data_IF_609658940896
#
_entry.id   IF_609658940896
#
_cell.length_a   1.000
_cell.length_b   1.000
_cell.length_c   1.000
_cell.angle_alpha   90.00
_cell.angle_beta   90.00
_cell.angle_gamma   90.00
#
_symmetry.space_group_name_H-M   'P 1'
#
loop_
_entity.id
_entity.type
_entity.pdbx_description
1 polymer ?
#
# COMPACT_ATOMS: atom_id res chain seq x y z
N UNK A 1 -8.66 -6.68 -6.85
CA UNK A 1 -9.20 -6.83 -7.69
C UNK A 1 -10.70 -6.07 -7.44
N UNK A 2 -11.27 -6.97 -6.71
CA UNK A 2 -12.95 -6.02 -6.39
C UNK A 2 -13.04 -4.86 -5.65
N UNK A 3 -11.92 -4.46 -4.75
CA UNK A 3 -12.02 -3.24 -3.91
C UNK A 3 -11.02 -2.28 -5.24
N UNK A 4 -10.51 -2.30 -6.11
CA UNK A 4 -9.55 -1.54 -7.15
C UNK A 4 -10.75 -0.94 -8.12
N UNK A 5 -11.98 -1.84 -8.43
CA UNK A 5 -12.99 -1.68 -9.26
C UNK A 5 -13.54 -0.66 -8.65
N UNK A 6 -14.09 -1.02 -7.11
CA UNK A 6 -14.97 0.03 -6.15
C UNK A 6 -14.00 1.26 -6.62
N UNK A 7 -13.29 1.14 -5.52
CA UNK A 7 -12.43 2.38 -5.65
C UNK A 7 -12.84 3.34 -6.99
N UNK A 8 -12.14 2.84 -7.76
CA UNK A 8 -12.14 3.73 -9.60
C UNK A 8 -13.64 3.66 -9.86
N UNK A 9 -14.51 3.32 -9.34
CA UNK A 9 -15.88 3.56 -9.53
C UNK A 9 -16.59 4.60 -8.60
N UNK A 10 -15.85 4.95 -7.98
CA UNK A 10 -16.01 6.43 -7.02
C UNK A 10 -15.26 7.57 -7.42
N UNK A 11 -14.38 7.19 -8.26
CA UNK A 11 -13.98 8.34 -8.96
C UNK A 11 -14.73 8.18 -10.15
N UNK A 12 -15.34 9.24 -10.06
CA UNK A 12 -16.38 9.68 -10.89
C UNK A 12 -16.96 10.93 -12.05
N UNK A 13 -15.89 11.75 -11.20
CA UNK A 13 -15.86 13.16 -11.75
C UNK A 13 -14.79 13.20 -13.03
N UNK A 14 -13.60 12.99 -12.72
CA UNK A 14 -11.90 12.70 -13.90
C UNK A 14 -11.34 11.29 -13.51
N UNK A 15 -12.35 10.00 -14.11
CA UNK A 15 -11.48 9.03 -14.21
C UNK A 15 -10.20 8.88 -14.91
N UNK A 16 -8.99 8.39 -14.05
CA UNK A 16 -7.76 8.10 -14.59
C UNK A 16 -7.65 7.06 -15.27
N UNK A 17 -6.74 7.33 -16.40
CA UNK A 17 -5.94 6.05 -17.07
C UNK A 17 -5.61 4.79 -16.60
N UNK A 18 -7.22 3.90 -17.01
CA UNK A 18 -6.66 2.70 -16.21
C UNK A 18 -5.75 1.93 -16.64
N UNK A 19 -4.77 2.37 -17.73
CA UNK A 19 -3.39 1.87 -17.67
C UNK A 19 -2.26 2.16 -16.29
N UNK A 20 -3.00 3.71 -16.04
CA UNK A 20 -1.75 4.29 -15.08
C UNK A 20 -2.22 3.56 -13.73
N UNK A 21 -3.40 3.00 -13.38
CA UNK A 21 -3.69 2.40 -11.98
C UNK A 21 -3.74 1.05 -12.12
N UNK A 22 -3.67 0.44 -13.33
CA UNK A 22 -3.32 -1.30 -13.34
C UNK A 22 -1.72 -1.06 -13.45
N UNK A 23 -1.11 -0.48 -13.69
CA UNK A 23 0.35 0.06 -13.76
C UNK A 23 1.33 -0.02 -12.12
N UNK A 24 0.27 1.18 -11.80
CA UNK A 24 0.81 1.16 -10.26
C UNK A 24 0.63 0.14 -9.41
N UNK A 25 -0.81 -0.43 -9.63
CA UNK A 25 -1.05 -1.60 -8.98
C UNK A 25 -0.47 -2.48 -9.19
N UNK A 26 0.29 -3.01 -10.50
CA UNK A 26 1.24 -4.16 -10.71
C UNK A 26 2.31 -3.60 -9.15
N UNK A 27 2.99 -2.58 -9.87
CA UNK A 27 4.42 -1.75 -9.68
C UNK A 27 4.07 -2.28 -7.67
N UNK A 28 3.12 -1.29 -7.47
CA UNK A 28 2.99 -2.08 -5.92
C UNK A 28 3.04 -3.55 -5.11
N UNK A 29 2.49 -4.42 -6.29
CA UNK A 29 2.47 -6.06 -5.90
C UNK A 29 4.31 -6.43 -6.49
N UNK A 30 4.39 -6.23 -7.52
CA UNK A 30 5.97 -6.56 -7.91
C UNK A 30 7.34 -6.21 -6.69
N UNK A 31 7.12 -4.86 -6.29
CA UNK A 31 7.74 -4.19 -5.09
C UNK A 31 7.51 -4.93 -4.05
N UNK A 32 6.90 -5.29 -3.71
CA UNK A 32 6.16 -5.99 -2.34
C UNK A 32 6.58 -7.16 -2.51
N UNK A 33 6.29 -8.12 -3.84
CA UNK A 33 7.14 -9.20 -3.80
C UNK A 33 8.52 -9.50 -3.51
N UNK A 34 9.57 -8.71 -5.06
CA UNK A 34 10.83 -8.40 -4.85
C UNK A 34 11.47 -8.11 -3.31
N UNK A 35 11.11 -7.17 -2.63
CA UNK A 35 11.48 -6.51 -1.28
C UNK A 35 11.24 -7.49 0.24
N UNK A 36 9.89 -8.24 -0.03
CA UNK A 36 9.91 -9.04 1.15
C UNK A 36 9.99 -9.70 1.86
N UNK A 37 10.92 -10.14 0.95
CA UNK A 37 11.95 -12.15 2.06
C UNK A 37 13.49 -11.03 2.06
N UNK A 38 14.16 -10.01 1.37
CA UNK A 38 15.15 -9.24 2.04
C UNK A 38 15.08 -8.39 2.95
N UNK A 39 13.98 -7.61 2.69
CA UNK A 39 13.27 -6.83 4.01
C UNK A 39 13.02 -7.46 5.44
N UNK A 40 12.29 -7.93 5.37
CA UNK A 40 11.49 -9.11 6.11
C UNK A 40 12.34 -10.02 6.81
N UNK A 41 12.83 -10.88 5.35
CA UNK A 41 13.51 -11.97 6.04
C UNK A 41 14.73 -11.70 6.90
N UNK A 42 15.96 -11.20 5.87
CA UNK A 42 17.17 -11.38 6.11
C UNK A 42 17.33 -9.55 7.61
N UNK A 43 16.74 -8.65 6.92
CA UNK A 43 16.90 -7.35 7.59
C UNK A 43 17.03 -7.29 8.98
N UNK A 44 15.39 -7.38 8.58
CA UNK A 44 14.12 -7.07 9.92
C UNK A 44 14.40 -8.72 10.96
N UNK A 45 14.22 -9.91 9.71
CA UNK A 45 14.07 -10.84 10.63
C UNK A 45 13.01 -10.89 11.11
N UNK A 46 11.67 -10.35 11.25
CA UNK A 46 10.44 -10.43 11.41
C UNK A 46 9.90 -11.82 11.97
N UNK A 47 9.76 -12.74 11.47
CA UNK A 47 9.42 -13.93 12.08
C UNK A 47 10.30 -14.67 13.17
N UNK A 48 11.47 -14.04 13.25
CA UNK A 48 12.22 -14.32 15.23
C UNK A 48 11.80 -14.40 16.20
N UNK A 49 11.19 -12.77 15.63
CA UNK A 49 10.90 -11.67 17.05
C UNK A 49 9.17 -11.20 17.03
N UNK A 50 9.05 -11.15 16.28
CA UNK A 50 7.30 -10.23 15.33
C UNK A 50 6.28 -11.09 16.13
N UNK A 51 6.20 -12.69 16.51
CA UNK A 51 5.24 -13.48 17.33
C UNK A 51 5.19 -13.84 18.93
N UNK A 52 6.67 -13.86 18.88
CA UNK A 52 7.12 -13.85 20.49
C UNK A 52 5.87 -13.34 21.53
N UNK A 53 5.58 -11.96 21.20
CA UNK A 53 5.01 -11.11 22.44
C UNK A 53 3.67 -10.59 21.78
N UNK A 54 2.82 -9.94 22.36
CA UNK A 54 1.52 -9.35 22.18
C UNK A 54 2.30 -7.97 21.31
N UNK A 55 3.40 -7.40 22.40
CA UNK A 55 3.59 -5.81 22.41
C UNK A 55 4.68 -5.54 21.05
N UNK A 56 5.39 -7.03 20.58
CA UNK A 56 6.16 -7.21 19.48
C UNK A 56 4.78 -7.40 18.10
N UNK A 57 4.09 -7.86 18.46
CA UNK A 57 3.26 -7.84 17.29
C UNK A 57 2.39 -6.19 16.90
N UNK A 58 2.02 -5.84 18.16
CA UNK A 58 1.54 -4.80 17.61
C UNK A 58 2.08 -3.68 17.13
N UNK A 59 3.16 -3.00 18.07
CA UNK A 59 4.26 -2.15 17.70
C UNK A 59 5.35 -2.11 16.59
N UNK A 60 5.90 -3.58 16.59
CA UNK A 60 6.89 -3.96 15.13
C UNK A 60 5.88 -4.12 14.10
N UNK A 61 4.57 -4.53 14.32
CA UNK A 61 3.36 -5.03 12.82
C UNK A 61 3.45 -2.91 12.41
N UNK A 62 3.24 -2.13 13.05
CA UNK A 62 2.87 -1.20 12.63
C UNK A 62 3.69 -0.10 12.09
N UNK A 63 4.91 -0.29 13.39
CA UNK A 63 6.67 0.35 13.14
C UNK A 63 7.16 0.02 12.35
N UNK A 64 7.30 -1.27 11.83
CA UNK A 64 8.37 -1.44 10.89
C UNK A 64 7.52 -2.40 10.00
N UNK A 65 6.46 -3.32 9.89
CA UNK A 65 6.00 -4.17 8.76
C UNK A 65 4.85 -2.83 8.38
N UNK A 66 4.41 -1.69 9.03
CA UNK A 66 3.10 -0.83 8.29
C UNK A 66 4.29 0.14 7.58
N UNK A 67 5.51 0.72 7.95
CA UNK A 67 6.37 1.71 7.73
C UNK A 67 6.74 1.39 6.06
N UNK A 68 7.69 0.40 6.60
CA UNK A 68 8.23 -0.59 5.44
C UNK A 68 6.97 -0.71 4.21
N UNK A 69 5.86 -1.24 4.40
CA UNK A 69 4.51 -1.38 3.70
C UNK A 69 4.77 -0.16 2.64
N UNK A 70 4.44 0.55 3.43
CA UNK A 70 3.46 2.41 3.14
C UNK A 70 4.97 2.88 2.31
N UNK A 71 6.07 2.66 2.73
CA UNK A 71 7.67 2.93 2.07
C UNK A 71 7.47 2.38 0.37
N UNK A 72 6.93 1.00 0.27
CA UNK A 72 6.75 0.34 -0.76
C UNK A 72 5.79 1.04 -1.41
N UNK A 73 4.60 1.62 -0.98
CA UNK A 73 3.73 2.12 -1.74
C UNK A 73 3.90 3.31 -2.48
N UNK A 74 4.24 4.13 -1.48
CA UNK A 74 4.95 5.38 -1.91
C UNK A 74 6.19 4.97 -3.48
N UNK A 75 7.17 3.84 -2.86
CA UNK A 75 8.21 4.00 -4.16
C UNK A 75 7.16 3.50 -5.48
N UNK A 76 6.21 2.90 -5.44
CA UNK A 76 5.69 2.03 -6.31
C UNK A 76 5.01 3.81 -6.89
N UNK A 77 4.24 4.40 -6.84
CA UNK A 77 3.66 5.72 -7.20
C UNK A 77 4.63 6.76 -7.45
N UNK A 78 5.62 6.88 -7.11
CA UNK A 78 6.28 7.73 -7.07
C UNK A 78 7.46 7.49 -8.38
N UNK A 79 7.99 6.05 -8.69
CA UNK A 79 8.63 5.83 -9.78
C UNK A 79 7.53 5.65 -10.93
N UNK A 80 6.06 5.25 -10.78
CA UNK A 80 4.95 5.17 -11.87
C UNK A 80 4.61 6.38 -12.65
N UNK A 81 4.17 7.36 -11.86
CA UNK A 81 3.47 8.42 -12.14
C UNK A 81 3.16 9.72 -11.29
N UNK A 82 4.49 9.45 -10.35
CA UNK A 82 4.64 11.51 -10.26
C UNK A 82 5.18 12.08 -11.14
N UNK A 83 5.94 11.42 -12.10
CA UNK A 83 6.36 12.45 -13.25
C UNK A 83 5.58 12.47 -14.28
N UNK A 84 4.75 11.59 -13.93
CA UNK A 84 3.88 11.64 -15.39
C UNK A 84 2.81 12.89 -15.15
N UNK A 85 2.09 13.06 -16.38
CA UNK A 85 1.26 14.56 -16.78
C UNK A 85 0.06 14.23 -16.49
N UNK A 86 -0.69 13.23 -16.29
CA UNK A 86 -1.97 12.12 -16.16
C UNK A 86 -1.98 12.27 -14.31
N UNK A 87 -1.08 13.02 -13.42
CA UNK A 87 -1.51 13.49 -11.94
C UNK A 87 -1.46 14.60 -11.87
N UNK A 88 -2.40 15.19 -12.04
CA UNK A 88 -2.90 16.82 -12.02
C UNK A 88 -3.33 17.34 -11.08
N UNK A 89 -4.57 16.53 -10.30
CA UNK A 89 -4.85 16.43 -9.76
C UNK A 89 -4.78 16.12 -8.28
N UNK A 90 -4.77 16.75 -6.71
CA UNK A 90 -4.03 16.18 -5.67
C UNK A 90 -5.42 14.95 -5.33
N UNK A 91 -6.56 14.71 -5.56
CA UNK A 91 -6.79 13.23 -5.40
C UNK A 91 -6.58 12.03 -6.42
N UNK A 92 -5.63 12.31 -7.13
CA UNK A 92 -5.26 11.15 -8.20
C UNK A 92 -4.38 10.43 -7.07
N UNK A 93 -3.32 11.31 -6.21
CA UNK A 93 -2.35 10.49 -5.34
C UNK A 93 -3.00 9.55 -4.74
N UNK A 94 -3.99 10.04 -3.63
CA UNK A 94 -5.06 8.73 -3.20
C UNK A 94 -5.69 7.86 -4.12
N UNK A 95 -5.81 7.69 -5.34
CA UNK A 95 -6.30 6.73 -6.10
C UNK A 95 -4.85 5.86 -6.42
N UNK A 96 -4.14 6.71 -7.23
CA UNK A 96 -2.97 5.88 -7.43
C UNK A 96 -2.24 5.03 -5.97
N UNK A 97 -2.17 5.72 -4.83
CA UNK A 97 -1.74 5.17 -3.83
C UNK A 97 -2.76 3.88 -3.05
N UNK A 98 -3.97 3.99 -3.39
CA UNK A 98 -4.44 2.86 -3.17
C UNK A 98 -4.09 1.76 -3.92
N UNK A 99 -4.52 2.20 -5.51
CA UNK A 99 -3.79 1.16 -6.45
C UNK A 99 -2.49 0.52 -5.42
N UNK A 100 -1.15 0.85 -5.63
CA UNK A 100 -0.45 0.31 -5.16
C UNK A 100 -0.46 -0.68 -4.18
N UNK A 101 -1.15 0.24 -2.94
CA UNK A 101 -1.73 -0.39 -1.30
C UNK A 101 -2.50 -2.10 -2.18
N UNK A 102 -3.15 -1.97 -2.73
CA UNK A 102 -3.59 -2.71 -3.30
C UNK A 102 -3.26 -3.81 -3.49
N UNK A 103 -2.16 -3.80 -4.78
CA UNK A 103 -1.17 -4.72 -5.31
C UNK A 103 -0.40 -5.46 -4.30
N UNK A 104 0.02 -4.43 -2.96
CA UNK A 104 0.74 -5.08 -1.58
C UNK A 104 0.24 -6.13 -1.01
N UNK A 105 -1.25 -5.82 -0.91
CA UNK A 105 -2.15 -6.39 -0.47
C UNK A 105 -2.71 -7.66 -0.83
N UNK A 106 -2.54 -7.34 -1.89
CA UNK A 106 -3.02 -8.78 -3.34
C UNK A 106 -1.75 -9.62 -2.59
N UNK A 107 -0.53 -9.75 -2.78
CA UNK A 107 0.78 -10.00 -2.99
C UNK A 107 0.94 -11.06 -1.07
N UNK A 108 0.20 -9.93 -0.25
CA UNK A 108 0.89 -10.53 1.34
C UNK A 108 -0.23 -11.75 1.46
N UNK A 109 -1.55 -11.55 0.34
CA UNK A 109 -2.72 -12.36 0.87
C UNK A 109 -2.62 -13.75 0.44
N UNK A 110 -1.89 -13.50 -1.02
CA UNK A 110 -1.10 -14.76 -1.60
C UNK A 110 -0.62 -15.46 -0.80
N UNK A 111 0.55 -15.30 -0.51
CA UNK A 111 1.82 -15.47 0.20
C UNK A 111 1.20 -16.54 1.35
N UNK A 112 -0.12 -15.35 2.11
CA UNK A 112 -0.65 -16.17 3.02
C UNK A 112 -0.91 -17.50 3.16
N UNK A 113 -2.36 -17.29 1.93
CA UNK A 113 -2.50 -18.62 1.74
C UNK A 113 -1.69 -20.06 0.71
N UNK A 114 -0.63 -19.74 0.42
CA UNK A 114 0.07 -20.43 0.20
C UNK A 114 0.83 -20.88 1.25
N UNK A 115 1.21 -20.25 2.37
CA UNK A 115 1.72 -20.58 3.34
C UNK A 115 1.01 -21.74 4.49
N UNK A 116 -0.29 -21.44 4.79
CA UNK A 116 -0.95 -22.28 4.78
C UNK A 116 -2.12 -23.08 4.28
N UNK A 117 -1.22 -23.25 3.12
CA UNK A 117 -1.92 -25.05 2.00
C UNK A 117 -3.09 -24.75 1.68
N UNK A 118 -3.89 -23.53 1.14
CA UNK A 118 -5.14 -23.27 1.00
C UNK A 118 -5.78 -21.80 1.80
N UNK A 119 -7.02 -21.59 1.39
CA UNK A 119 -7.79 -20.49 2.11
C UNK A 119 -8.45 -21.82 3.21
N UNK A 120 -7.99 -20.94 4.58
CA UNK A 120 -9.06 -21.41 5.63
C UNK A 120 -10.36 -20.34 5.34
N UNK A 121 -11.65 -21.05 5.14
CA UNK A 121 -12.82 -19.95 4.64
C UNK A 121 -13.23 -19.38 5.88
N UNK A 122 -13.33 -19.48 7.19
CA UNK A 122 -13.43 -18.99 8.37
C UNK A 122 -12.87 -17.76 8.81
N UNK A 123 -11.37 -18.32 9.31
CA UNK A 123 -11.14 -16.85 9.74
C UNK A 123 -10.00 -16.20 8.65
N UNK A 124 -9.73 -17.06 7.50
CA UNK A 124 -8.80 -16.28 6.63
C UNK A 124 -9.20 -15.65 5.88
N UNK A 125 -10.56 -15.59 5.33
CA UNK A 125 -11.42 -14.67 4.41
C UNK A 125 -11.55 -13.44 5.16
N UNK A 126 -12.19 -13.24 6.57
CA UNK A 126 -11.81 -12.11 7.26
C UNK A 126 -11.13 -11.49 6.86
N UNK A 127 -9.79 -12.27 7.76
CA UNK A 127 -7.96 -11.50 7.21
C UNK A 127 -7.71 -11.07 6.11
N UNK A 128 -8.40 -12.04 4.69
CA UNK A 128 -7.68 -11.11 3.87
C UNK A 128 -8.33 -9.85 3.28
N UNK A 129 -10.22 -9.83 3.64
CA UNK A 129 -11.01 -8.70 3.56
C UNK A 129 -10.08 -7.56 4.51
N UNK A 130 -10.00 -7.63 5.58
CA UNK A 130 -9.48 -7.00 6.96
C UNK A 130 -7.95 -6.16 6.30
N UNK A 131 -7.38 -6.85 5.86
CA UNK A 131 -5.70 -6.73 5.31
C UNK A 131 -5.39 -5.86 4.05
N UNK A 132 -6.64 -6.35 3.17
CA UNK A 132 -7.05 -5.89 2.31
C UNK A 132 -7.65 -3.81 2.06
N UNK A 133 -8.16 -3.77 3.52
CA UNK A 133 -8.91 -2.57 3.67
C UNK A 133 -8.20 -2.03 4.03
N UNK A 134 -7.27 -2.73 5.10
CA UNK A 134 -6.11 -1.74 6.18
C UNK A 134 -5.11 -1.25 5.10
N UNK A 135 -4.40 -2.17 4.29
CA UNK A 135 -4.08 -1.44 3.08
C UNK A 135 -4.27 -0.13 2.14
N UNK A 136 -5.38 -0.17 1.63
CA UNK A 136 -6.49 0.45 1.21
C UNK A 136 -6.30 2.04 1.72
N UNK A 137 -7.05 1.88 3.33
CA UNK A 137 -7.07 2.85 4.17
C UNK A 137 -5.77 3.84 4.38
N UNK A 138 -4.56 3.00 4.83
CA UNK A 138 -3.34 3.32 4.56
C UNK A 138 -2.98 4.61 3.75
N UNK A 139 -3.17 3.74 2.62
CA UNK A 139 -2.82 4.46 1.32
C UNK A 139 -2.95 5.31 1.35
N UNK A 140 -4.38 5.24 1.39
CA UNK A 140 -5.24 6.73 1.09
C UNK A 140 -4.53 7.86 1.92
N UNK A 141 -4.20 7.30 3.24
CA UNK A 141 -3.91 8.68 3.71
C UNK A 141 -2.19 9.10 3.08
N UNK A 142 -1.50 8.00 3.06
CA UNK A 142 0.21 8.49 2.14
C UNK A 142 -0.22 9.18 0.84
N UNK A 143 -1.12 8.83 0.09
CA UNK A 143 -1.70 9.92 -1.65
C UNK A 143 -2.20 10.72 -1.12
N UNK A 144 -2.86 11.24 -0.26
CA UNK A 144 -3.65 12.63 0.56
C UNK A 144 -1.95 13.38 0.19
N UNK A 145 -1.14 12.87 1.18
CA UNK A 145 0.21 13.81 1.32
C UNK A 145 1.01 13.70 0.35
N UNK A 146 0.63 12.61 -0.55
CA UNK A 146 1.99 12.35 -1.74
C UNK A 146 1.41 13.98 -3.38
N UNK A 147 -0.34 14.12 -3.08
CA UNK A 147 -0.75 14.99 -3.87
C UNK A 147 -0.44 16.10 -3.53
N UNK A 148 -0.57 16.26 -2.01
CA UNK A 148 -0.41 17.84 -1.45
C UNK A 148 1.06 17.64 -2.17
N UNK A 149 2.48 16.89 -1.77
CA UNK A 149 3.62 17.52 -1.78
C UNK A 149 4.06 17.72 -3.55
N UNK A 150 3.01 16.97 -4.46
CA UNK A 150 3.46 17.47 -5.80
C UNK A 150 3.06 18.81 -5.71
N UNK A 151 2.17 19.51 -5.59
CA UNK A 151 1.51 20.36 -6.16
C UNK A 151 1.81 21.59 -5.30
N UNK A 152 2.32 21.19 -4.03
CA UNK A 152 2.61 22.48 -3.16
C UNK A 152 3.77 22.47 -2.73
N UNK A 153 4.83 23.22 -2.54
CA UNK A 153 6.48 23.76 -2.61
C UNK A 153 6.67 23.99 -1.32
N UNK A 154 6.23 22.60 -0.31
CA UNK A 154 6.19 22.40 0.99
C UNK A 154 7.42 21.88 0.92
N UNK A 155 8.44 22.38 2.24
CA UNK A 155 9.76 21.21 2.43
C UNK A 155 9.31 19.97 2.91
N UNK A 156 9.75 18.71 2.79
CA UNK A 156 9.47 17.21 2.43
C UNK A 156 9.29 16.84 4.49
N UNK A 157 9.65 17.85 5.48
CA UNK A 157 9.57 17.61 6.39
C UNK A 157 8.31 18.21 7.13
N UNK A 158 7.52 18.94 6.41
CA UNK A 158 6.20 19.03 6.73
C UNK A 158 5.13 18.15 6.48
N UNK A 159 5.11 17.48 5.91
CA UNK A 159 4.04 16.30 5.09
C UNK A 159 4.02 15.45 6.10
N UNK A 160 4.80 14.91 7.06
CA UNK A 160 4.29 13.99 8.08
C UNK A 160 3.56 14.78 9.65
N UNK A 161 3.43 15.89 9.41
CA UNK A 161 3.10 16.53 10.67
C UNK A 161 1.42 17.29 10.19
N UNK A 162 0.78 16.88 9.22
CA UNK A 162 -0.29 17.21 8.59
C UNK A 162 -1.14 18.86 9.50
N UNK A 163 0.63 19.69 9.26
CA UNK A 163 0.04 20.74 9.27
C UNK A 163 0.22 21.61 8.11
N UNK A 164 -1.05 21.71 7.54
CA UNK A 164 -1.01 22.38 6.32
C UNK A 164 -2.53 23.12 6.62
#
# INVERSE_FOLDING_TARGET
>A
VLWLLFFYRMDRAEPEPKRLVIGVYLAGGLLAAALYIPIFGYLFAVDSWLPQYWWSQLLGGILVVGVVSMAIVYAAVRVVVFDNPEFDERLDGIIYAVAAGLGVATVNNFAYVLQHGGVNLDVGSIRMVTNTLGYASAAAVLGYFLGQARFEKVPIFYLPLGVL
#
